data_IF_723087091519
#
_entry.id   IF_723087091519
#
_cell.length_a   1.000
_cell.length_b   1.000
_cell.length_c   1.000
_cell.angle_alpha   90.00
_cell.angle_beta   90.00
_cell.angle_gamma   90.00
#
_symmetry.space_group_name_H-M   'P 1'
#
loop_
_entity.id
_entity.type
_entity.pdbx_description
1 polymer ?
#
# COMPACT_ATOMS: atom_id res chain seq x y z
N UNK A 1 22.38 3.90 71.80
CA UNK A 1 21.72 4.59 70.14
C UNK A 1 21.64 4.21 69.33
N UNK A 2 19.71 4.03 69.20
CA UNK A 2 19.64 3.41 68.46
C UNK A 2 19.18 3.41 66.75
N UNK A 3 19.35 2.92 66.57
CA UNK A 3 19.08 3.33 64.56
C UNK A 3 17.58 2.31 64.38
N UNK A 4 16.58 3.22 64.19
CA UNK A 4 15.49 2.56 63.91
C UNK A 4 14.83 3.86 62.30
N UNK A 5 14.79 2.57 61.35
CA UNK A 5 13.59 4.15 60.41
C UNK A 5 14.34 3.94 58.90
N UNK A 6 14.74 2.91 58.35
CA UNK A 6 14.39 2.60 56.74
C UNK A 6 13.44 1.37 55.92
N UNK A 7 13.00 0.68 56.53
CA UNK A 7 12.16 -0.14 56.26
C UNK A 7 10.56 0.51 56.24
N UNK A 8 10.33 1.40 56.11
CA UNK A 8 8.73 2.02 55.76
C UNK A 8 8.74 2.69 54.33
N UNK A 9 10.20 3.16 54.17
CA UNK A 9 10.11 3.78 52.44
C UNK A 9 10.03 3.04 51.47
N UNK A 10 11.29 1.95 51.56
CA UNK A 10 10.88 0.84 50.26
C UNK A 10 10.27 -0.12 50.06
N UNK A 11 8.99 -0.44 50.96
CA UNK A 11 8.17 -1.31 51.10
C UNK A 11 6.68 0.01 50.55
N UNK A 12 6.68 1.04 50.97
CA UNK A 12 5.68 2.05 50.25
C UNK A 12 5.93 2.37 48.57
N UNK A 13 7.00 2.28 47.62
CA UNK A 13 7.76 2.57 46.77
C UNK A 13 7.30 1.57 45.88
N UNK A 14 7.41 0.02 46.17
CA UNK A 14 7.28 -1.15 45.85
C UNK A 14 5.56 -1.71 45.95
N UNK A 15 4.59 -1.12 46.62
CA UNK A 15 3.21 -1.10 46.48
C UNK A 15 2.91 -0.21 45.33
N UNK A 16 3.45 1.22 45.69
CA UNK A 16 2.69 1.93 44.65
C UNK A 16 3.65 1.27 43.21
N UNK A 17 4.29 1.35 43.12
CA UNK A 17 4.78 0.58 41.12
C UNK A 17 3.90 -0.78 40.92
N UNK A 18 3.63 -1.35 41.95
CA UNK A 18 2.44 -3.12 41.72
C UNK A 18 1.29 -1.97 41.36
N UNK A 19 0.55 -0.99 42.10
CA UNK A 19 -0.35 -0.44 41.52
C UNK A 19 -0.48 0.08 40.00
N UNK A 20 0.77 0.40 40.35
CA UNK A 20 0.79 1.73 38.86
C UNK A 20 1.17 0.21 37.63
N UNK A 21 1.67 -1.09 37.77
CA UNK A 21 1.65 -1.55 37.16
C UNK A 21 0.24 -2.15 36.85
N UNK A 22 -0.03 -2.43 37.31
CA UNK A 22 -1.53 -3.13 37.78
C UNK A 22 -2.83 -2.34 37.04
N UNK A 23 -2.54 -0.54 37.52
CA UNK A 23 -3.29 0.17 36.52
C UNK A 23 -2.96 0.06 34.60
N UNK A 24 -1.69 0.27 34.62
CA UNK A 24 -1.34 -0.04 33.22
C UNK A 24 -1.46 -0.93 32.63
N UNK A 25 -1.35 -2.16 33.13
CA UNK A 25 -2.06 -2.73 32.58
C UNK A 25 -3.67 -3.68 32.67
N UNK A 26 -4.56 -3.10 33.46
CA UNK A 26 -5.73 -2.91 33.24
C UNK A 26 -6.33 -2.04 32.11
N UNK A 27 -5.48 -0.49 31.98
CA UNK A 27 -5.89 0.06 31.62
C UNK A 27 -5.54 -0.22 29.72
N UNK A 28 -4.57 -0.66 29.70
CA UNK A 28 -4.07 -1.33 28.43
C UNK A 28 -5.18 -2.44 28.26
N UNK A 29 -5.35 -3.06 28.74
CA UNK A 29 -6.31 -4.63 28.50
C UNK A 29 -7.96 -3.93 28.35
N UNK A 30 -8.27 -3.13 28.71
CA UNK A 30 -9.48 -2.31 28.69
C UNK A 30 -9.60 -1.54 27.72
N UNK A 31 -8.27 -0.79 27.03
CA UNK A 31 -8.80 0.39 26.39
C UNK A 31 -8.72 -0.84 25.08
N UNK A 32 -9.43 -1.31 24.06
CA UNK A 32 -9.25 -1.69 22.92
C UNK A 32 -7.93 -0.82 22.11
N UNK A 33 -7.19 -1.38 21.79
CA UNK A 33 -6.11 -0.79 21.04
C UNK A 33 -6.72 -0.41 19.45
N UNK A 34 -6.47 0.74 18.76
CA UNK A 34 -7.56 0.84 18.01
C UNK A 34 -6.74 0.40 16.77
N UNK A 35 -6.98 -0.82 16.72
CA UNK A 35 -7.05 -1.60 15.11
C UNK A 35 -7.51 -0.86 14.16
N UNK A 36 -6.65 -0.19 13.45
CA UNK A 36 -6.62 0.12 11.83
C UNK A 36 -6.70 -1.09 11.12
N UNK A 37 -7.51 -1.65 11.54
CA UNK A 37 -7.31 -3.39 10.56
C UNK A 37 -8.65 -2.60 9.60
N UNK A 38 -8.29 -2.22 8.40
CA UNK A 38 -9.79 -2.43 7.17
C UNK A 38 -10.18 -3.30 7.50
N UNK A 39 -11.84 -2.98 7.48
CA UNK A 39 -12.82 -4.20 7.78
C UNK A 39 -12.80 -5.57 6.79
N UNK A 40 -11.56 -6.14 7.04
CA UNK A 40 -11.81 -7.60 6.05
C UNK A 40 -11.00 -7.44 4.61
N UNK A 41 -11.85 -5.96 4.45
CA UNK A 41 -11.71 -6.11 2.53
C UNK A 41 -10.54 -5.66 1.67
N UNK A 42 -10.05 -5.57 1.12
CA UNK A 42 -8.74 -5.78 0.28
C UNK A 42 -8.60 -5.76 -1.26
N UNK A 43 -7.81 -4.77 -1.92
CA UNK A 43 -7.79 -5.44 -3.37
C UNK A 43 -6.25 -5.17 -3.37
N UNK A 44 -5.74 -6.28 -4.05
CA UNK A 44 -4.18 -6.64 -4.50
C UNK A 44 -4.19 -8.09 -4.22
N UNK A 45 -3.46 -8.94 -4.78
CA UNK A 45 -2.84 -10.52 -4.04
C UNK A 45 -2.54 -10.35 -2.76
N UNK A 46 -2.75 -11.61 -1.96
CA UNK A 46 -2.09 -12.07 -0.62
C UNK A 46 -0.82 -12.14 -0.88
N UNK A 47 -0.05 -12.15 0.65
CA UNK A 47 1.42 -12.82 0.64
C UNK A 47 1.61 -13.96 0.33
N UNK A 48 2.09 -14.45 -0.90
CA UNK A 48 2.41 -16.15 -1.30
C UNK A 48 1.41 -16.51 -2.10
N UNK A 49 0.34 -15.41 -2.11
CA UNK A 49 -0.48 -15.82 -2.89
C UNK A 49 -0.45 -16.13 -4.61
N UNK A 50 -1.08 -18.01 -5.26
CA UNK A 50 -0.56 -18.07 -6.73
C UNK A 50 -1.33 -16.70 -7.09
N UNK A 51 -0.24 -16.43 -8.41
CA UNK A 51 -0.43 -15.33 -9.13
C UNK A 51 -1.57 -15.94 -9.92
N UNK A 52 -1.93 -16.99 -10.36
CA UNK A 52 -2.94 -17.39 -11.34
C UNK A 52 -4.14 -17.71 -10.70
N UNK A 53 -4.24 -17.78 -9.00
CA UNK A 53 -5.39 -17.45 -8.06
C UNK A 53 -5.85 -16.87 -8.07
N UNK A 54 -5.01 -15.50 -8.00
CA UNK A 54 -5.50 -14.17 -8.14
C UNK A 54 -6.13 -13.53 -9.09
N UNK A 55 -5.67 -13.52 -9.97
CA UNK A 55 -6.08 -13.30 -11.38
C UNK A 55 -7.59 -14.16 -11.68
N UNK A 56 -7.89 -15.41 -11.33
CA UNK A 56 -9.34 -15.94 -11.36
C UNK A 56 -10.31 -15.14 -10.16
N UNK A 57 -9.39 -14.90 -9.05
CA UNK A 57 -10.47 -14.12 -8.30
C UNK A 57 -10.77 -12.71 -8.55
N UNK A 58 -9.79 -11.97 -9.25
CA UNK A 58 -10.25 -10.69 -9.48
C UNK A 58 -10.81 -10.84 -11.29
N UNK A 59 -11.05 -11.57 -11.75
CA UNK A 59 -11.82 -11.63 -12.86
C UNK A 59 -13.16 -12.42 -12.33
N UNK A 60 -13.73 -13.12 -11.64
CA UNK A 60 -14.81 -13.27 -10.91
C UNK A 60 -15.30 -11.98 -9.70
N UNK A 61 -14.52 -11.27 -9.43
CA UNK A 61 -15.55 -10.13 -8.62
C UNK A 61 -15.58 -9.14 -9.91
N UNK A 62 -14.79 -9.28 -10.95
CA UNK A 62 -15.17 -8.01 -11.88
C UNK A 62 -16.71 -8.32 -12.81
N UNK A 63 -16.45 -9.22 -12.69
CA UNK A 63 -17.90 -10.63 -13.91
C UNK A 63 -18.96 -10.33 -12.36
N UNK A 64 -18.94 -10.41 -11.61
CA UNK A 64 -20.15 -10.01 -10.86
C UNK A 64 -20.83 -8.29 -10.35
N UNK A 65 -19.33 -7.49 -10.64
CA UNK A 65 -19.77 -6.39 -10.78
C UNK A 65 -21.14 -5.97 -11.10
N UNK A 66 -22.10 -5.36 -10.37
CA UNK A 66 -23.15 -4.91 -11.18
C UNK A 66 -23.43 -3.92 -12.24
N UNK A 67 -23.61 -3.80 -13.33
CA UNK A 67 -23.42 -3.05 -14.46
C UNK A 67 -23.93 -1.50 -14.46
N UNK A 68 -24.53 -0.78 -13.75
CA UNK A 68 -24.63 0.28 -13.13
C UNK A 68 -24.21 0.59 -11.80
N UNK A 69 -23.76 0.05 -10.89
CA UNK A 69 -23.60 0.32 -9.58
C UNK A 69 -22.04 1.00 -9.52
N UNK A 70 -21.35 1.60 -8.88
CA UNK A 70 -20.27 2.04 -8.72
C UNK A 70 -19.59 1.30 -8.05
N UNK A 71 -18.03 0.76 -8.06
CA UNK A 71 -17.27 0.32 -7.10
C UNK A 71 -15.91 0.60 -7.35
N UNK A 72 -15.30 0.73 -6.29
CA UNK A 72 -14.01 0.77 -6.06
C UNK A 72 -12.63 -0.22 -6.84
N UNK A 73 -12.11 -0.36 -7.74
CA UNK A 73 -11.20 -1.52 -8.07
C UNK A 73 -10.40 -1.23 -7.92
N UNK A 74 -9.17 -2.08 -8.09
CA UNK A 74 -7.45 -1.89 -8.59
C UNK A 74 -7.36 -2.50 -9.92
N UNK A 75 -6.95 -1.42 -11.30
CA UNK A 75 -6.41 -1.64 -11.76
C UNK A 75 -4.87 -2.25 -11.94
N UNK A 76 -4.54 -3.90 -12.35
CA UNK A 76 -3.14 -4.05 -12.27
C UNK A 76 -2.37 -4.22 -13.89
N UNK A 77 -1.17 -3.15 -13.78
CA UNK A 77 -0.66 -2.86 -15.38
C UNK A 77 -0.32 -4.51 -15.66
N UNK A 78 0.24 -4.63 -16.77
CA UNK A 78 0.84 -5.52 -17.39
C UNK A 78 2.57 -5.65 -17.05
N UNK A 79 2.86 -4.54 -17.40
CA UNK A 79 3.99 -3.67 -16.87
C UNK A 79 4.03 -2.77 -16.70
N UNK A 80 4.67 -1.84 -15.77
CA UNK A 80 4.63 -0.53 -15.17
C UNK A 80 4.52 0.86 -16.21
N UNK A 81 3.35 1.42 -15.69
CA UNK A 81 2.90 2.31 -16.69
C UNK A 81 3.44 3.51 -16.33
N UNK A 82 3.59 4.82 -17.39
CA UNK A 82 3.73 5.99 -17.03
C UNK A 82 2.60 6.95 -16.57
N UNK A 83 2.70 8.18 -15.65
CA UNK A 83 1.76 9.14 -15.00
C UNK A 83 0.48 9.18 -16.29
N UNK A 84 0.84 9.46 -17.96
CA UNK A 84 0.43 10.05 -18.75
C UNK A 84 -0.71 8.94 -19.10
N UNK A 85 0.06 7.48 -19.07
CA UNK A 85 -0.87 6.54 -19.55
C UNK A 85 -1.88 6.24 -18.33
N UNK A 86 -1.76 6.00 -16.90
CA UNK A 86 -2.89 6.24 -15.89
C UNK A 86 -4.13 6.87 -16.79
N UNK A 87 -3.71 8.56 -16.83
CA UNK A 87 -5.11 8.93 -17.46
C UNK A 87 -5.81 8.60 -18.27
N UNK A 88 -5.15 8.63 -19.95
CA UNK A 88 -5.61 7.84 -20.65
C UNK A 88 -6.25 6.66 -20.37
N UNK A 89 -5.69 5.52 -19.84
CA UNK A 89 -6.35 4.85 -19.68
C UNK A 89 -7.29 4.26 -18.35
N UNK A 90 -7.39 5.43 -17.81
CA UNK A 90 -8.58 5.79 -16.80
C UNK A 90 -9.87 6.03 -17.38
N UNK A 91 -9.69 6.53 -18.60
CA UNK A 91 -10.72 7.20 -19.46
C UNK A 91 -12.05 6.64 -19.53
N UNK A 92 -13.26 7.25 -18.85
CA UNK A 92 -14.75 6.26 -19.19
C UNK A 92 -15.00 6.25 -17.35
N UNK A 93 -14.25 6.21 -16.43
CA UNK A 93 -14.33 5.94 -15.33
C UNK A 93 -14.80 7.31 -14.49
N UNK A 94 -15.11 7.23 -13.32
CA UNK A 94 -15.34 8.59 -12.56
C UNK A 94 -14.52 9.11 -11.93
N UNK A 95 -13.71 8.09 -11.13
CA UNK A 95 -12.31 8.89 -10.09
C UNK A 95 -11.63 7.81 -10.50
N UNK A 96 -9.82 8.36 -10.47
CA UNK A 96 -8.89 7.86 -10.28
C UNK A 96 -8.40 8.41 -8.36
N UNK A 97 -8.55 7.30 -7.73
CA UNK A 97 -8.83 7.45 -6.37
C UNK A 97 -7.18 7.62 -5.35
N UNK A 98 -6.52 6.06 -5.84
CA UNK A 98 -4.94 6.31 -5.83
C UNK A 98 -4.07 5.37 -6.61
N UNK A 99 -2.75 6.00 -7.30
CA UNK A 99 -2.11 5.68 -7.89
C UNK A 99 -0.70 5.05 -6.99
N UNK A 100 -0.46 3.52 -7.45
CA UNK A 100 0.49 3.03 -6.67
C UNK A 100 2.07 2.93 -7.54
N UNK A 101 2.94 3.52 -6.76
CA UNK A 101 3.96 4.19 -7.51
C UNK A 101 5.08 2.89 -6.55
N UNK A 102 6.11 2.53 -7.82
CA UNK A 102 7.10 1.62 -7.56
C UNK A 102 8.50 1.79 -8.42
N UNK A 103 9.57 1.99 -7.97
CA UNK A 103 10.47 1.56 -9.43
C UNK A 103 11.53 -0.28 -8.57
N UNK A 104 11.20 -0.28 -9.52
CA UNK A 104 11.86 -1.45 -9.79
C UNK A 104 13.93 -1.28 -9.79
N UNK A 105 14.21 -2.42 -8.92
CA UNK A 105 15.64 -2.53 -8.65
C UNK A 105 15.47 -3.73 -8.37
N UNK A 106 16.05 -4.48 -9.28
CA UNK A 106 16.94 -5.97 -9.05
C UNK A 106 17.33 -6.34 -7.88
N UNK A 107 16.95 -7.47 -6.68
CA UNK A 107 17.67 -7.44 -6.07
C UNK A 107 17.31 -6.61 -4.50
N UNK A 108 16.80 -5.67 -4.91
CA UNK A 108 16.48 -4.38 -3.98
C UNK A 108 15.24 -4.35 -3.66
N UNK A 109 14.39 -4.33 -2.10
CA UNK A 109 13.15 -4.38 -1.89
C UNK A 109 12.70 -2.61 -1.61
N UNK A 110 12.53 -1.84 -2.79
CA UNK A 110 12.07 -0.50 -3.33
C UNK A 110 10.28 -0.90 -2.30
N UNK A 111 10.02 0.65 -2.03
CA UNK A 111 8.99 0.23 -1.00
C UNK A 111 8.01 0.98 -2.54
N UNK A 112 6.58 1.05 -2.03
CA UNK A 112 5.08 1.36 -3.12
C UNK A 112 4.79 2.49 -2.26
N UNK A 113 5.05 3.60 -3.13
CA UNK A 113 4.06 4.84 -2.59
C UNK A 113 2.25 4.68 -2.96
N UNK A 114 2.15 5.18 -2.19
CA UNK A 114 0.29 5.17 -2.28
C UNK A 114 -0.23 6.71 -2.50
N UNK A 115 -0.61 7.00 -3.79
CA UNK A 115 -0.69 8.62 -3.84
C UNK A 115 -1.88 8.86 -4.62
N UNK A 116 -2.47 9.44 -3.25
CA UNK A 116 -3.80 10.67 -4.03
C UNK A 116 -4.00 11.51 -5.08
N UNK A 117 -4.23 11.31 -6.11
CA UNK A 117 -3.63 12.32 -7.31
C UNK A 117 -4.66 13.56 -7.51
N UNK A 118 -5.58 13.99 -6.60
CA UNK A 118 -6.82 15.01 -6.58
C UNK A 118 -7.58 15.33 -8.17
N UNK A 119 -8.23 13.84 -8.15
CA UNK A 119 -8.90 13.70 -9.24
C UNK A 119 -8.52 14.61 -10.77
N UNK A 120 -7.52 15.27 -11.01
CA UNK A 120 -7.40 15.74 -12.09
C UNK A 120 -5.83 15.02 -13.07
N UNK A 121 -5.92 15.43 -14.55
CA UNK A 121 -4.58 15.18 -14.89
C UNK A 121 -3.35 15.70 -14.51
N UNK A 122 -3.18 16.83 -14.24
CA UNK A 122 -1.77 17.69 -13.50
C UNK A 122 -1.60 16.89 -12.52
N UNK A 123 -2.12 16.03 -11.55
CA UNK A 123 -2.40 15.59 -10.14
C UNK A 123 -1.82 14.15 -10.30
N UNK A 124 -2.66 13.49 -11.87
CA UNK A 124 -1.99 12.41 -12.04
C UNK A 124 -0.61 12.22 -12.71
N UNK A 125 -0.12 13.84 -13.26
CA UNK A 125 1.25 13.54 -13.80
C UNK A 125 2.12 13.76 -12.29
N UNK A 126 1.66 14.28 -11.54
CA UNK A 126 2.44 14.57 -10.08
C UNK A 126 2.86 13.53 -9.55
N UNK A 127 2.09 12.20 -9.67
CA UNK A 127 2.57 10.94 -8.64
C UNK A 127 3.86 10.69 -8.70
N UNK A 128 4.38 11.00 -9.83
CA UNK A 128 6.08 10.22 -9.42
C UNK A 128 6.50 11.04 -8.65
N UNK A 129 6.27 13.01 -8.60
CA UNK A 129 7.34 13.12 -7.95
C UNK A 129 6.76 13.46 -6.18
N UNK A 130 5.35 13.38 -6.21
CA UNK A 130 5.12 13.08 -4.69
C UNK A 130 5.14 11.54 -4.49
N UNK A 131 5.38 10.64 -5.28
CA UNK A 131 6.00 9.19 -4.54
C UNK A 131 7.59 9.37 -4.27
N UNK A 132 8.26 10.51 -4.79
CA UNK A 132 9.54 10.72 -4.62
C UNK A 132 9.84 11.61 -3.28
N UNK A 133 8.75 12.11 -2.89
CA UNK A 133 8.96 13.11 -1.91
C UNK A 133 8.80 12.10 -0.44
N UNK A 134 7.68 11.12 -0.91
CA UNK A 134 7.06 10.38 0.27
C UNK A 134 8.24 9.40 0.66
N UNK A 135 9.13 8.92 -0.69
CA UNK A 135 9.97 7.88 -0.51
C UNK A 135 11.09 7.88 1.17
N UNK A 136 11.42 8.84 1.90
CA UNK A 136 12.26 8.93 3.00
C UNK A 136 11.03 8.39 4.56
N UNK A 137 9.99 8.56 4.19
CA UNK A 137 9.22 7.95 5.28
C UNK A 137 8.79 6.73 4.93
N UNK A 138 9.20 5.58 4.00
CA UNK A 138 8.55 4.63 3.68
C UNK A 138 9.66 3.51 3.41
N UNK A 139 11.07 3.86 3.66
CA UNK A 139 11.98 2.60 4.16
C UNK A 139 12.22 2.71 5.22
N UNK A 140 12.91 1.73 5.84
CA UNK A 140 13.71 1.32 7.02
C UNK A 140 14.48 2.56 7.07
N UNK A 141 14.76 3.02 8.30
CA UNK A 141 15.74 3.58 8.93
C UNK A 141 17.53 2.86 8.58
N UNK A 142 18.08 3.71 8.56
CA UNK A 142 19.39 2.88 8.36
C UNK A 142 20.70 3.44 6.69
N UNK A 143 21.38 3.25 6.74
CA UNK A 143 21.93 3.75 5.78
C UNK A 143 21.46 2.98 4.21
N UNK A 144 21.47 1.67 4.30
CA UNK A 144 20.64 0.61 3.42
C UNK A 144 19.42 1.73 2.76
N UNK A 145 18.38 1.93 3.79
CA UNK A 145 17.24 2.44 3.56
C UNK A 145 17.31 3.52 3.18
N UNK A 146 17.98 4.93 3.73
CA UNK A 146 18.60 5.82 2.99
C UNK A 146 19.18 6.05 1.60
N UNK A 147 19.82 4.99 1.09
CA UNK A 147 20.35 4.65 -0.14
C UNK A 147 19.64 4.19 -1.16
N UNK A 148 17.81 3.51 -0.75
CA UNK A 148 17.14 3.40 -1.32
C UNK A 148 16.19 4.31 -1.97
N UNK A 149 15.78 5.26 -0.75
CA UNK A 149 14.93 6.59 -0.74
C UNK A 149 15.44 7.44 -1.86
N UNK A 150 17.16 7.51 -1.97
CA UNK A 150 17.54 8.20 -2.13
C UNK A 150 17.42 7.98 -4.34
N UNK A 151 17.64 6.68 -4.05
CA UNK A 151 18.16 6.34 -5.96
C UNK A 151 16.56 6.15 -5.92
N UNK A 152 15.45 5.77 -5.54
CA UNK A 152 14.44 5.27 -6.29
C UNK A 152 13.81 7.39 -6.23
N UNK A 153 13.91 8.00 -5.57
CA UNK A 153 13.55 9.29 -5.70
C UNK A 153 14.02 9.99 -6.74
N UNK A 154 15.13 9.66 -7.35
CA UNK A 154 16.29 10.31 -8.43
C UNK A 154 15.64 9.23 -9.68
N UNK A 155 15.42 8.28 -9.66
CA UNK A 155 14.67 7.43 -11.00
C UNK A 155 12.84 7.96 -11.12
N UNK A 156 12.22 8.37 -10.32
CA UNK A 156 11.02 8.69 -10.26
C UNK A 156 10.95 10.22 -10.78
N UNK A 157 12.11 11.02 -10.68
CA UNK A 157 11.89 12.32 -10.73
C UNK A 157 12.76 12.41 -12.61
N UNK A 158 13.14 11.10 -13.01
CA UNK A 158 13.21 10.97 -14.43
C UNK A 158 12.40 11.51 -15.36
N UNK A 159 12.35 12.12 -16.48
CA UNK A 159 11.11 12.58 -16.92
C UNK A 159 10.37 10.97 -17.82
N UNK A 160 9.09 10.54 -17.88
CA UNK A 160 8.49 9.53 -18.60
C UNK A 160 8.85 8.41 -18.06
N UNK A 161 9.37 8.30 -16.91
CA UNK A 161 10.00 6.83 -16.08
C UNK A 161 8.54 6.09 -15.87
N UNK A 162 8.13 4.66 -16.76
CA UNK A 162 7.13 4.25 -15.86
C UNK A 162 6.84 3.41 -14.64
N UNK A 163 6.57 3.56 -13.52
CA UNK A 163 6.47 3.17 -12.50
C UNK A 163 5.26 3.31 -11.41
N UNK A 164 4.41 3.62 -12.06
CA UNK A 164 2.87 2.87 -11.74
C UNK A 164 2.75 1.23 -12.06
N UNK A 165 2.19 0.65 -10.79
CA UNK A 165 2.16 -0.69 -10.34
C UNK A 165 0.63 -1.20 -10.34
N UNK A 166 0.09 0.04 -9.58
CA UNK A 166 -1.78 -0.36 -9.98
C UNK A 166 -2.40 0.87 -9.76
N UNK A 167 -3.22 0.90 -10.18
CA UNK A 167 -4.23 2.03 -10.24
C UNK A 167 -5.46 2.24 -9.45
N UNK A 168 -6.01 2.74 -8.23
CA UNK A 168 -7.43 2.40 -7.74
C UNK A 168 -8.27 3.48 -8.01
N UNK A 169 -9.30 2.73 -8.83
CA UNK A 169 -10.47 3.81 -9.49
C UNK A 169 -12.08 3.67 -8.97
N UNK A 170 -12.72 4.12 -9.18
CA UNK A 170 -13.96 4.21 -8.73
C UNK A 170 -15.03 4.62 -10.34
N UNK A 171 -15.93 3.37 -10.72
CA UNK A 171 -16.78 3.47 -11.78
C UNK A 171 -17.84 2.49 -11.53
N UNK A 172 -18.43 2.62 -12.35
CA UNK A 172 -19.55 1.38 -13.17
C UNK A 172 -18.88 0.25 -13.45
N UNK A 173 -19.74 -1.45 -13.00
CA UNK A 173 -19.45 -2.70 -13.78
C UNK A 173 -19.61 -2.52 -14.93
N UNK A 174 -19.86 -1.81 -15.82
CA UNK A 174 -19.73 -1.88 -17.22
C UNK A 174 -18.12 -1.14 -17.58
N UNK A 175 -18.41 0.26 -17.20
CA UNK A 175 -16.64 1.01 -17.15
C UNK A 175 -15.82 0.52 -16.54
N UNK A 176 -15.56 -0.41 -16.11
CA UNK A 176 -14.87 -1.56 -15.41
C UNK A 176 -14.27 -2.64 -16.37
N UNK A 177 -15.66 -3.31 -16.66
CA UNK A 177 -15.51 -4.05 -17.73
C UNK A 177 -14.84 -3.59 -19.08
N UNK A 178 -15.39 -2.67 -19.64
CA UNK A 178 -14.27 -2.03 -20.55
C UNK A 178 -12.98 -1.37 -20.52
N UNK A 179 -12.68 -1.13 -19.32
CA UNK A 179 -11.29 -0.71 -18.79
C UNK A 179 -10.43 -2.17 -18.71
N UNK A 180 -10.64 -3.45 -18.26
CA UNK A 180 -10.02 -4.46 -18.36
C UNK A 180 -9.55 -4.86 -19.80
N UNK A 181 -10.67 -4.83 -20.39
CA UNK A 181 -10.49 -5.39 -22.04
C UNK A 181 -9.20 -4.36 -22.95
N UNK A 182 -8.69 -3.44 -21.67
CA UNK A 182 -7.62 -2.18 -22.62
C UNK A 182 -6.36 -2.95 -23.01
N UNK A 183 -5.06 -2.44 -23.77
CA UNK A 183 -3.97 -3.07 -24.02
C UNK A 183 -2.92 -2.45 -22.52
N UNK A 184 -2.50 -3.76 -21.89
CA UNK A 184 -1.27 -3.47 -21.27
C UNK A 184 -2.13 -3.22 -19.52
N UNK A 185 -3.63 -3.57 -19.57
CA UNK A 185 -4.00 -4.56 -18.53
C UNK A 185 -4.12 -5.51 -17.87
N UNK A 186 -3.87 -6.47 -16.41
CA UNK A 186 -3.26 -7.65 -16.60
C UNK A 186 -4.49 -8.18 -15.55
N UNK A 187 -5.31 -7.03 -14.70
CA UNK A 187 -6.30 -7.34 -13.99
C UNK A 187 -7.09 -5.63 -13.65
N UNK A 188 -8.08 -5.84 -13.57
CA UNK A 188 -9.26 -5.54 -12.38
C UNK A 188 -9.78 -5.89 -11.81
N UNK A 189 -9.66 -5.72 -10.09
CA UNK A 189 -9.86 -6.74 -9.28
C UNK A 189 -11.54 -5.31 -8.47
N UNK A 190 -12.18 -5.77 -8.90
CA UNK A 190 -13.93 -5.74 -7.57
C UNK A 190 -13.56 -5.72 -6.34
N UNK A 191 -14.28 -4.32 -5.33
CA UNK A 191 -14.30 -4.59 -4.46
C UNK A 191 -15.80 -5.08 -4.09
N UNK A 192 -15.76 -6.09 -3.43
CA UNK A 192 -17.19 -6.94 -3.38
C UNK A 192 -18.37 -6.05 -2.66
N UNK A 193 -18.26 -5.57 -1.65
CA UNK A 193 -18.94 -4.48 -1.14
C UNK A 193 -18.51 -2.80 -1.25
N UNK A 194 -20.23 -1.92 -1.20
CA UNK A 194 -19.82 -0.66 -1.59
C UNK A 194 -19.19 -0.16 -0.03
N UNK A 195 -18.20 0.46 -0.36
CA UNK A 195 -17.38 1.24 1.74
C UNK A 195 -16.32 1.37 1.20
N UNK A 196 -15.72 2.53 2.20
CA UNK A 196 -14.45 3.38 1.93
C UNK A 196 -13.18 2.71 2.66
N UNK A 197 -13.74 1.67 3.35
CA UNK A 197 -12.09 1.03 4.24
C UNK A 197 -11.37 0.09 3.47
N UNK A 198 -10.80 -0.08 2.74
CA UNK A 198 -10.18 -1.38 2.42
C UNK A 198 -8.35 -1.15 2.54
N UNK A 199 -7.77 -2.28 2.60
CA UNK A 199 -6.41 -2.18 2.07
C UNK A 199 -6.06 -2.21 0.47
N UNK A 200 -5.26 -2.28 0.41
CA UNK A 200 -4.68 -2.10 -1.39
C UNK A 200 -3.01 -2.90 -0.94
N UNK A 201 -2.66 -3.22 -2.03
CA UNK A 201 -1.57 -4.53 -2.82
C UNK A 201 -1.55 -4.20 -3.99
N UNK A 202 -0.43 -4.01 -4.77
CA UNK A 202 -0.10 -4.00 -5.84
C UNK A 202 0.05 -5.26 -6.36
N UNK A 203 -0.33 -5.96 -7.28
CA UNK A 203 0.06 -7.24 -8.28
C UNK A 203 1.22 -6.45 -9.17
N UNK A 204 2.13 -6.50 -8.53
CA UNK A 204 3.60 -5.87 -9.80
C UNK A 204 3.92 -6.82 -10.70
N UNK A 205 3.98 -6.19 -12.13
CA UNK A 205 4.55 -6.94 -13.16
C UNK A 205 5.75 -8.07 -12.43
N UNK A 206 6.50 -7.50 -11.77
CA UNK A 206 7.55 -9.05 -11.61
C UNK A 206 6.70 -10.34 -10.91
N UNK A 207 5.46 -10.13 -10.30
CA UNK A 207 4.72 -11.17 -9.96
C UNK A 207 4.20 -12.35 -10.92
N UNK A 208 4.78 -12.94 -11.50
CA UNK A 208 4.39 -14.24 -12.61
C UNK A 208 4.10 -15.14 -11.95
N UNK A 209 4.56 -16.11 -10.83
CA UNK A 209 3.96 -17.31 -10.45
C UNK A 209 3.22 -17.15 -8.99
N UNK A 210 4.37 -16.52 -7.98
CA UNK A 210 3.47 -15.99 -6.75
C UNK A 210 3.90 -14.66 -6.12
N UNK A 211 2.97 -14.12 -5.22
CA UNK A 211 2.51 -13.02 -4.95
C UNK A 211 3.68 -12.61 -3.76
N UNK A 212 5.28 -13.15 -3.68
CA UNK A 212 6.19 -13.28 -2.88
C UNK A 212 7.30 -11.91 -2.83
N UNK A 213 6.84 -11.42 -2.23
CA UNK A 213 8.11 -9.95 -2.41
C UNK A 213 9.37 -10.13 -3.10
N UNK A 214 10.36 -9.38 -4.05
CA UNK A 214 11.76 -9.74 -4.42
C UNK A 214 12.70 -9.80 -3.35
N UNK A 215 13.56 -10.97 -3.39
CA UNK A 215 14.81 -10.78 -2.89
C UNK A 215 15.21 -9.12 -2.38
N UNK A 216 15.76 -9.18 -1.71
CA UNK A 216 16.62 -7.94 -1.14
C UNK A 216 18.41 -8.19 -0.72
N UNK A 217 19.00 -8.85 -1.58
CA UNK A 217 19.91 -9.27 -1.52
C UNK A 217 21.07 -8.49 -2.33
N UNK A 218 20.73 -7.71 -3.00
CA UNK A 218 21.75 -6.92 -3.97
C UNK A 218 22.25 -5.72 -3.28
N UNK A 219 23.54 -5.01 -3.64
CA UNK A 219 24.05 -4.06 -3.16
C UNK A 219 22.96 -2.60 -3.91
N UNK A 220 22.64 -1.81 -3.52
CA UNK A 220 21.78 -0.51 -3.98
C UNK A 220 22.79 0.13 -4.74
N UNK A 221 22.06 0.51 -6.13
CA UNK A 221 22.49 1.39 -7.03
C UNK A 221 22.89 2.77 -6.55
N UNK A 222 24.17 3.42 -6.59
CA UNK A 222 24.05 4.91 -6.58
C UNK A 222 22.94 5.64 -7.30
N UNK A 223 22.96 5.61 -8.33
CA UNK A 223 22.10 6.20 -9.38
C UNK A 223 20.77 5.18 -9.81
#
# INVERSE_FOLDING_TARGET
MSRTGTARGAAGWGALLVVALGLAFWLGSATPTPSVRPDGDRLGPQSGQAVAEYLGQARASLAAAPAGERRWALISPAAEWTPDEVWARAAGLDRVGRVLVRVRIPGVATPTATVPPGQSAEGVRAVNELAALAMPGLVAPGARGEAIARVTASRLRAAGVPAVVGVVVWGTGDALRAVAGRPGVRSVQVLPRDGARFGVSALLPSYTETATPDPDDRPVPAR
#
